data_IF_833952285283
#
_entry.id   IF_833952285283
#
_cell.length_a   1.000
_cell.length_b   1.000
_cell.length_c   1.000
_cell.angle_alpha   90.00
_cell.angle_beta   90.00
_cell.angle_gamma   90.00
#
_symmetry.space_group_name_H-M   'P 1'
#
loop_
_entity.id
_entity.type
_entity.pdbx_description
1 polymer ?
#
# COMPACT_ATOMS: atom_id res chain seq x y z
N UNK A 1 -0.41 12.98 14.81
CA UNK A 1 -0.39 11.37 15.22
C UNK A 1 0.32 10.06 14.92
N UNK A 2 0.47 9.23 15.98
CA UNK A 2 1.51 8.55 16.13
C UNK A 2 1.41 6.89 15.15
N UNK A 3 2.28 6.77 14.34
CA UNK A 3 2.35 5.62 13.62
C UNK A 3 2.12 4.22 14.43
N UNK A 4 2.43 4.24 16.02
CA UNK A 4 1.65 3.38 16.87
C UNK A 4 0.17 2.86 16.56
N UNK A 5 -0.36 3.97 16.71
CA UNK A 5 -1.81 3.48 16.75
C UNK A 5 -2.49 3.00 15.52
N UNK A 6 -1.85 3.09 14.38
CA UNK A 6 -2.22 2.33 13.02
C UNK A 6 -1.40 0.88 12.93
N UNK A 7 -0.61 0.22 13.78
CA UNK A 7 0.02 -0.29 13.37
C UNK A 7 0.89 -0.23 12.10
N UNK A 8 1.29 0.81 11.14
CA UNK A 8 1.97 0.98 10.22
C UNK A 8 3.77 1.16 11.02
N UNK A 9 4.17 0.53 10.52
CA UNK A 9 5.94 0.04 10.67
C UNK A 9 6.88 0.85 9.60
N UNK A 10 7.85 1.16 9.78
CA UNK A 10 8.83 1.12 8.77
C UNK A 10 9.85 0.46 8.32
N UNK A 11 9.52 -0.27 7.54
CA UNK A 11 10.53 -1.51 6.87
C UNK A 11 11.63 -1.64 6.49
N UNK A 12 12.37 -0.48 5.84
CA UNK A 12 12.99 -0.16 5.13
C UNK A 12 13.64 1.35 4.61
N UNK A 13 14.31 1.92 4.65
CA UNK A 13 14.66 3.19 4.37
C UNK A 13 16.23 3.17 3.39
N UNK A 14 15.52 3.75 2.16
CA UNK A 14 16.58 4.37 1.11
C UNK A 14 16.68 5.67 0.90
N UNK A 15 18.00 6.32 0.41
CA UNK A 15 18.20 7.71 0.26
C UNK A 15 16.92 8.67 0.20
N UNK A 16 15.52 8.76 -0.25
CA UNK A 16 14.94 9.86 -0.19
C UNK A 16 13.72 8.83 -0.53
N UNK A 17 13.73 7.37 -0.17
CA UNK A 17 12.28 6.78 0.02
C UNK A 17 12.37 5.48 1.35
N UNK A 18 11.10 5.53 1.94
CA UNK A 18 10.85 4.70 3.07
C UNK A 18 9.49 3.69 2.69
N UNK A 19 9.77 2.66 2.77
CA UNK A 19 8.69 1.52 2.37
C UNK A 19 8.06 1.25 3.93
N UNK A 20 6.84 1.42 4.09
CA UNK A 20 6.24 0.82 5.30
C UNK A 20 5.08 -0.05 4.79
N UNK A 21 4.73 -0.45 5.81
CA UNK A 21 4.40 -2.07 6.15
C UNK A 21 2.84 -2.14 7.19
N UNK A 22 2.18 -2.70 6.76
CA UNK A 22 1.25 -3.24 7.91
C UNK A 22 0.05 -4.55 7.45
N UNK A 23 0.69 -5.79 8.35
CA UNK A 23 -0.08 -6.95 8.05
C UNK A 23 0.92 -7.35 6.41
N UNK A 24 0.11 -7.41 5.49
CA UNK A 24 0.74 -7.38 3.86
C UNK A 24 0.51 -6.54 3.30
N UNK A 25 0.03 -5.42 3.23
CA UNK A 25 0.22 -4.18 2.91
C UNK A 25 1.52 -3.78 3.04
N UNK A 26 1.94 -3.26 1.97
CA UNK A 26 3.58 -2.07 1.58
C UNK A 26 2.90 -0.81 0.62
N UNK A 27 3.70 0.33 1.21
CA UNK A 27 3.83 1.11 0.30
C UNK A 27 5.16 2.14 0.49
N UNK A 28 5.66 3.00 -0.54
CA UNK A 28 6.67 3.30 -0.73
C UNK A 28 6.50 4.72 -0.76
N UNK A 29 6.91 5.36 -0.12
CA UNK A 29 6.94 7.13 0.17
C UNK A 29 7.87 7.46 -0.16
N UNK A 30 8.05 8.87 -1.07
CA UNK A 30 9.20 9.28 -1.41
C UNK A 30 8.23 10.70 -0.86
N UNK A 31 9.59 11.15 -0.44
CA UNK A 31 9.54 12.60 1.09
C UNK A 31 8.03 12.77 1.59
N UNK A 32 7.29 13.19 0.63
CA UNK A 32 5.65 13.80 1.23
C UNK A 32 4.94 12.71 0.01
N UNK A 33 5.52 12.26 -0.72
CA UNK A 33 4.59 11.45 -2.19
C UNK A 33 4.25 10.54 -1.32
N UNK A 34 2.87 9.78 -1.63
CA UNK A 34 2.52 8.48 -1.26
C UNK A 34 2.53 7.54 -2.43
N UNK A 35 3.62 6.84 -3.27
CA UNK A 35 3.47 6.08 -4.38
C UNK A 35 2.09 4.90 -4.46
N UNK A 36 1.97 4.26 -5.14
CA UNK A 36 1.09 3.16 -4.65
C UNK A 36 1.01 2.01 -3.44
N UNK A 37 -0.31 1.97 -2.73
CA UNK A 37 0.31 0.90 -2.18
C UNK A 37 -0.30 -0.67 -2.37
N UNK A 38 0.78 -1.78 -2.16
CA UNK A 38 0.73 -2.85 -2.63
C UNK A 38 -0.22 -3.90 -1.48
N UNK A 39 0.41 -5.30 -2.07
CA UNK A 39 -0.24 -6.26 -1.32
C UNK A 39 0.77 -7.26 -1.54
N UNK A 40 1.67 -7.89 -0.71
CA UNK A 40 2.07 -8.60 -0.41
C UNK A 40 1.65 -10.51 -0.96
N UNK A 41 1.60 -10.78 -1.18
CA UNK A 41 0.89 -12.19 -2.07
C UNK A 41 2.37 -13.55 -1.96
N UNK A 42 1.75 -14.42 -2.01
CA UNK A 42 2.93 -15.96 -2.40
C UNK A 42 3.95 -15.55 -3.68
N UNK A 43 3.18 -14.66 -4.70
CA UNK A 43 3.97 -14.75 -5.88
C UNK A 43 4.45 -13.44 -5.94
N UNK A 44 4.81 -12.62 -4.24
CA UNK A 44 5.12 -11.03 -3.99
C UNK A 44 4.27 -9.78 -4.30
N UNK A 45 4.72 -9.36 -4.43
CA UNK A 45 4.22 -7.94 -4.33
C UNK A 45 3.27 -7.22 -5.44
N UNK A 46 1.68 -7.52 -5.53
CA UNK A 46 0.90 -7.30 -6.37
C UNK A 46 0.50 -5.43 -6.11
N UNK A 47 -0.14 -4.62 -7.03
CA UNK A 47 -0.85 -3.70 -6.75
C UNK A 47 -2.38 -3.94 -6.96
N UNK A 48 -3.21 -2.77 -6.67
CA UNK A 48 -4.61 -3.01 -6.58
C UNK A 48 -4.95 -2.08 -7.74
N UNK A 49 -5.50 -2.85 -8.89
CA UNK A 49 -6.28 -2.02 -10.20
C UNK A 49 -7.49 -2.43 -10.31
N UNK A 50 -8.60 -1.24 -11.12
CA UNK A 50 -9.80 -1.39 -11.44
C UNK A 50 -10.04 -1.59 -12.64
N UNK A 51 -10.60 -2.91 -12.69
CA UNK A 51 -10.84 -3.52 -14.38
C UNK A 51 -12.40 -3.82 -14.27
N UNK A 52 -13.08 -3.25 -15.70
CA UNK A 52 -14.43 -3.49 -15.62
C UNK A 52 -15.34 -2.95 -14.12
N UNK A 53 -15.03 -2.45 -13.18
CA UNK A 53 -15.54 -2.54 -11.95
C UNK A 53 -15.48 -3.14 -10.92
N UNK A 54 -14.29 -3.99 -11.32
CA UNK A 54 -13.90 -5.50 -10.32
C UNK A 54 -12.18 -5.07 -10.05
N UNK A 55 -11.73 -5.36 -8.57
CA UNK A 55 -10.95 -5.11 -8.30
C UNK A 55 -9.66 -6.28 -8.79
N UNK A 56 -8.66 -5.90 -8.58
CA UNK A 56 -7.51 -7.15 -9.53
C UNK A 56 -6.49 -6.79 -8.63
N UNK A 57 -5.98 -7.89 -8.30
CA UNK A 57 -4.27 -8.09 -7.29
C UNK A 57 -3.47 -8.25 -8.88
N UNK A 58 -2.50 -7.49 -9.58
CA UNK A 58 -1.41 -7.61 -10.35
C UNK A 58 -0.45 -7.25 -9.95
N UNK A 59 0.45 -8.40 -9.74
CA UNK A 59 1.65 -8.48 -10.35
C UNK A 59 3.01 -9.13 -11.19
N UNK A 60 4.10 -8.79 -11.18
CA UNK A 60 4.67 -9.44 -12.40
C UNK A 60 4.21 -11.08 -12.64
N UNK A 61 3.57 -10.97 -13.34
CA UNK A 61 3.23 -12.58 -14.14
C UNK A 61 2.10 -12.98 -13.55
N UNK A 62 1.38 -12.41 -12.30
CA UNK A 62 0.12 -12.97 -11.99
C UNK A 62 -0.93 -11.55 -11.65
N UNK A 63 -2.25 -12.26 -11.91
CA UNK A 63 -3.24 -11.94 -12.15
C UNK A 63 -4.22 -12.04 -11.43
N UNK A 64 -4.68 -12.03 -10.37
CA UNK A 64 -5.88 -12.48 -9.80
C UNK A 64 -6.71 -11.65 -8.94
N UNK A 65 -8.12 -12.05 -9.41
CA UNK A 65 -9.37 -10.98 -8.51
C UNK A 65 -9.31 -10.70 -7.33
N UNK A 66 -9.27 -9.82 -6.25
CA UNK A 66 -8.74 -9.25 -5.22
C UNK A 66 -10.45 -9.13 -4.21
N UNK A 67 -10.13 -10.25 -2.90
CA UNK A 67 -11.14 -10.29 -2.42
C UNK A 67 -11.22 -8.70 -1.90
N UNK A 68 -12.39 -8.65 -1.30
CA UNK A 68 -13.47 -7.54 -0.58
C UNK A 68 -12.75 -6.91 0.47
N UNK A 69 -12.16 -7.96 1.52
CA UNK A 69 -11.10 -8.07 2.44
C UNK A 69 -9.84 -6.99 2.02
N UNK A 70 -9.18 -7.92 1.27
CA UNK A 70 -7.53 -7.40 0.68
C UNK A 70 -8.36 -5.64 0.14
N UNK A 71 -9.12 -5.27 -0.87
CA UNK A 71 -9.67 -3.77 -1.58
C UNK A 71 -9.36 -2.84 -0.44
N UNK A 72 -10.21 -3.56 1.04
CA UNK A 72 -10.71 -2.63 1.94
C UNK A 72 -9.09 -2.26 2.95
N UNK A 73 -8.90 -3.43 3.35
CA UNK A 73 -7.23 -3.19 3.70
C UNK A 73 -6.24 -2.23 3.31
N UNK A 74 -5.96 -2.50 1.63
CA UNK A 74 -5.17 -1.86 1.33
C UNK A 74 -5.64 -0.38 0.88
N UNK A 75 -6.89 0.08 1.20
CA UNK A 75 -7.62 1.29 1.06
C UNK A 75 -7.25 2.02 2.38
N UNK A 76 -7.69 1.19 3.46
CA UNK A 76 -7.50 1.52 5.07
C UNK A 76 -6.00 1.89 5.07
N UNK A 77 -5.19 1.34 4.79
CA UNK A 77 -3.56 1.43 4.51
C UNK A 77 -3.61 2.55 4.42
N UNK A 78 -4.03 2.97 3.06
CA UNK A 78 -2.85 3.93 2.05
C UNK A 78 -3.53 5.31 3.08
N UNK A 79 -5.12 5.64 3.89
CA UNK A 79 -5.46 6.29 3.88
C UNK A 79 -4.65 6.59 5.61
N UNK A 80 -4.60 5.54 6.39
CA UNK A 80 -4.11 5.69 7.37
C UNK A 80 -2.65 6.14 7.60
N UNK A 81 -1.77 5.68 6.62
CA UNK A 81 -0.43 5.99 6.00
C UNK A 81 -0.51 7.79 5.58
N UNK A 82 -1.42 7.93 4.60
CA UNK A 82 -1.48 9.64 4.56
C UNK A 82 -1.86 10.32 5.64
N UNK A 83 -2.53 10.14 6.87
CA UNK A 83 -2.98 10.32 7.52
C UNK A 83 -1.90 10.61 8.80
N UNK A 84 -1.32 9.62 8.67
CA UNK A 84 0.43 9.46 9.50
C UNK A 84 1.68 10.35 8.84
N UNK A 85 1.29 10.39 7.78
CA UNK A 85 2.26 11.48 7.45
C UNK A 85 2.35 12.76 7.01
N UNK A 86 0.73 12.95 6.88
CA UNK A 86 0.24 13.89 6.27
C UNK A 86 1.10 14.67 4.65
N UNK A 87 0.71 13.12 3.90
CA UNK A 87 1.23 13.45 2.88
C UNK A 87 0.33 13.09 1.98
N UNK A 88 0.36 13.68 0.72
CA UNK A 88 -0.35 13.67 -0.83
C UNK A 88 0.06 12.64 -1.44
N UNK A 89 -1.23 12.30 -2.20
CA UNK A 89 -0.87 11.31 -3.88
C UNK A 89 -0.06 11.78 -4.24
N UNK A 90 0.92 10.93 -5.50
CA UNK A 90 2.12 11.34 -5.98
C UNK A 90 0.78 11.24 -7.47
N UNK A 91 0.68 12.38 -8.53
CA UNK A 91 0.19 12.62 -9.52
C UNK A 91 1.30 12.08 -10.75
#
# INVERSE_FOLDING_TARGET
MSFELFQIERIAEAQEYILYGRGACVAMVHGRSLGSSGYMTEKGLAFLFWRDGRPWLVSKGSEVEAAPEQVQEIQKFSEDLKNALGATDEH
#
